data_IF_966310076062
#
_entry.id   IF_966310076062
#
_cell.length_a   1.000
_cell.length_b   1.000
_cell.length_c   1.000
_cell.angle_alpha   90.00
_cell.angle_beta   90.00
_cell.angle_gamma   90.00
#
_symmetry.space_group_name_H-M   'P 1'
#
loop_
_entity.id
_entity.type
_entity.pdbx_description
1 polymer ?
#
# COMPACT_ATOMS: atom_id res chain seq x y z
N UNK A 1 19.37 10.55 4.56
CA UNK A 1 18.19 10.64 4.25
C UNK A 1 18.12 9.48 3.62
N UNK A 2 17.07 8.71 3.50
CA UNK A 2 16.87 7.70 2.20
C UNK A 2 16.30 8.21 0.91
N UNK A 3 16.93 8.46 -0.19
CA UNK A 3 15.79 9.02 -1.39
C UNK A 3 14.92 8.50 -1.35
N UNK A 4 13.30 8.91 -1.65
CA UNK A 4 12.19 9.04 -2.02
C UNK A 4 12.41 7.71 -2.93
N UNK A 5 11.24 7.10 -2.71
CA UNK A 5 11.22 5.72 -3.82
C UNK A 5 9.97 6.46 -4.96
N UNK A 6 10.17 7.01 -6.20
CA UNK A 6 9.34 7.72 -6.88
C UNK A 6 8.83 6.56 -7.96
N UNK A 7 7.89 5.97 -7.99
CA UNK A 7 7.09 5.34 -8.95
C UNK A 7 5.59 6.28 -10.19
N UNK A 8 5.55 6.20 -11.20
CA UNK A 8 4.58 6.54 -11.96
C UNK A 8 4.08 5.37 -12.93
N UNK A 9 2.99 5.39 -12.41
CA UNK A 9 1.58 4.07 -13.55
C UNK A 9 0.33 5.08 -13.99
N UNK A 10 -0.48 4.59 -14.66
CA UNK A 10 -1.46 4.53 -15.33
C UNK A 10 -2.51 3.54 -14.00
N UNK A 11 -3.46 4.53 -13.32
CA UNK A 11 -4.61 3.68 -12.85
C UNK A 11 -5.77 3.57 -13.93
N UNK A 12 -5.71 2.00 -14.39
CA UNK A 12 -7.23 2.05 -14.73
C UNK A 12 -8.33 1.76 -14.34
N UNK A 13 -9.48 1.33 -14.39
CA UNK A 13 -10.93 1.40 -13.76
C UNK A 13 -10.35 0.31 -13.27
N UNK A 14 -11.00 0.06 -11.84
CA UNK A 14 -11.08 -1.16 -11.36
C UNK A 14 -11.82 -2.56 -11.89
N UNK A 15 -10.85 -3.47 -11.50
CA UNK A 15 -11.57 -5.12 -12.10
C UNK A 15 -12.95 -5.61 -11.46
N UNK A 16 -13.18 -6.21 -12.38
CA UNK A 16 -14.44 -7.37 -11.65
C UNK A 16 -14.54 -7.13 -10.20
N UNK A 17 -13.07 -7.96 -9.79
CA UNK A 17 -13.14 -8.56 -8.06
C UNK A 17 -12.43 -7.38 -7.77
N UNK A 18 -12.19 -6.22 -8.05
CA UNK A 18 -11.61 -5.09 -7.27
C UNK A 18 -12.76 -4.23 -6.27
N UNK A 19 -12.75 -3.53 -5.34
CA UNK A 19 -13.21 -2.38 -4.67
C UNK A 19 -12.21 -1.05 -5.47
N UNK A 20 -12.93 0.34 -5.44
CA UNK A 20 -12.36 1.30 -6.10
C UNK A 20 -11.34 1.93 -4.56
N UNK A 21 -10.85 1.51 -4.41
CA UNK A 21 -10.00 1.71 -3.50
C UNK A 21 -8.43 1.21 -3.39
N UNK A 22 -7.52 2.24 -4.29
CA UNK A 22 -6.15 1.89 -4.37
C UNK A 22 -5.57 1.64 -3.26
N UNK A 23 -4.63 0.11 -3.08
CA UNK A 23 -3.92 0.08 -1.75
C UNK A 23 -2.24 0.62 -2.42
N UNK A 24 -1.55 1.44 -1.45
CA UNK A 24 -0.44 1.73 -1.38
C UNK A 24 0.44 0.95 -0.40
N UNK A 25 1.02 -0.18 -0.62
CA UNK A 25 1.40 -1.37 0.37
C UNK A 25 2.59 -1.70 0.33
N UNK A 26 3.38 -2.54 1.52
CA UNK A 26 4.33 -2.81 1.30
C UNK A 26 4.22 -4.40 1.50
N UNK A 27 4.62 -5.30 0.37
CA UNK A 27 4.47 -6.57 0.00
C UNK A 27 5.57 -6.96 0.74
N UNK A 28 5.32 -8.23 1.38
CA UNK A 28 6.83 -9.22 2.19
C UNK A 28 6.05 -10.59 1.29
N UNK A 29 7.06 -11.58 1.17
CA UNK A 29 7.10 -12.92 0.56
C UNK A 29 7.45 -13.97 1.60
N UNK A 30 6.83 -14.83 1.91
CA UNK A 30 7.77 -16.09 2.97
C UNK A 30 7.87 -17.54 1.39
N UNK A 31 9.01 -18.48 2.14
CA UNK A 31 8.43 -19.78 2.00
C UNK A 31 7.08 -20.63 1.95
N UNK A 32 6.49 -20.04 2.97
CA UNK A 32 5.06 -20.47 3.08
C UNK A 32 4.42 -19.10 3.92
N UNK A 33 2.87 -19.49 3.77
CA UNK A 33 1.84 -18.70 4.39
C UNK A 33 1.88 -18.15 5.63
N UNK A 34 3.23 -18.92 6.67
CA UNK A 34 3.13 -19.03 8.09
C UNK A 34 4.66 -17.62 8.32
N UNK A 35 4.95 -18.30 7.61
CA UNK A 35 6.52 -16.85 7.22
C UNK A 35 6.35 -15.68 6.59
N UNK A 36 5.33 -15.50 5.43
CA UNK A 36 5.15 -14.20 5.10
C UNK A 36 4.09 -13.53 5.93
N UNK A 37 3.25 -14.00 6.87
CA UNK A 37 2.48 -13.62 8.14
C UNK A 37 3.44 -13.05 8.97
N UNK A 38 4.29 -14.41 9.61
CA UNK A 38 4.78 -13.68 10.67
C UNK A 38 5.91 -12.63 10.56
N UNK A 39 6.66 -12.22 8.88
CA UNK A 39 7.07 -11.54 8.55
C UNK A 39 6.32 -10.06 8.50
N UNK A 40 5.24 -10.23 8.00
CA UNK A 40 4.03 -9.32 8.22
C UNK A 40 3.89 -8.60 9.57
N UNK A 41 3.85 -9.42 10.45
CA UNK A 41 3.89 -9.25 11.74
C UNK A 41 4.55 -8.35 12.45
N UNK A 42 5.96 -8.57 12.03
CA UNK A 42 6.78 -8.04 12.61
C UNK A 42 6.95 -6.58 12.13
N UNK A 43 6.66 -6.45 10.82
CA UNK A 43 6.89 -5.06 10.55
C UNK A 43 5.34 -4.18 10.99
N UNK A 44 4.41 -4.89 11.13
CA UNK A 44 3.65 -4.05 12.00
C UNK A 44 3.50 -3.82 13.23
N UNK A 45 4.04 -4.35 13.91
CA UNK A 45 4.62 -4.65 15.23
C UNK A 45 5.65 -3.41 15.41
N UNK A 46 6.74 -3.53 14.44
CA UNK A 46 8.00 -2.86 15.01
C UNK A 46 7.07 -1.02 14.30
N UNK A 47 5.98 -0.76 13.68
CA UNK A 47 5.46 0.21 12.51
C UNK A 47 6.38 0.67 11.70
N UNK A 48 6.50 1.34 10.66
CA UNK A 48 6.72 1.43 9.32
C UNK A 48 7.27 3.04 9.40
N UNK A 49 7.47 4.07 9.77
CA UNK A 49 7.38 5.33 9.37
C UNK A 49 7.41 5.93 8.03
N UNK A 50 6.31 6.34 7.53
CA UNK A 50 6.85 6.91 6.21
C UNK A 50 6.43 8.31 5.80
N UNK A 51 6.72 8.52 4.42
CA UNK A 51 6.03 9.75 3.89
C UNK A 51 5.03 9.68 2.63
N UNK A 52 4.03 9.46 2.23
CA UNK A 52 3.10 8.90 1.03
C UNK A 52 2.66 9.78 0.86
N UNK A 53 2.99 10.43 -0.87
CA UNK A 53 2.63 11.30 -1.04
C UNK A 53 2.02 10.60 -3.01
N UNK A 54 0.47 10.55 -3.53
CA UNK A 54 -0.13 10.52 -4.23
C UNK A 54 -0.17 12.06 -5.56
N UNK A 55 0.17 12.26 -6.19
CA UNK A 55 -0.06 12.86 -7.33
C UNK A 55 -0.81 12.47 -8.87
N UNK A 56 -1.95 13.35 -9.01
CA UNK A 56 -2.27 12.86 -10.18
C UNK A 56 -2.12 13.76 -11.19
N UNK A 57 -1.42 13.07 -12.14
CA UNK A 57 -0.30 13.58 -13.79
C UNK A 57 -1.29 14.21 -14.58
N UNK A 58 -2.57 15.25 -14.43
CA UNK A 58 -3.39 15.93 -15.77
C UNK A 58 -2.92 16.65 -16.31
N UNK A 59 -4.11 16.37 -17.95
CA UNK A 59 -3.63 17.49 -18.67
C UNK A 59 -3.68 18.64 -18.38
N UNK A 60 -3.91 19.36 -17.63
CA UNK A 60 -4.30 20.63 -16.97
C UNK A 60 -2.68 20.53 -15.88
N UNK A 61 -1.96 19.95 -15.78
CA UNK A 61 -0.99 19.83 -14.08
C UNK A 61 -1.19 18.75 -13.05
N UNK A 62 0.01 18.89 -12.03
CA UNK A 62 -0.17 18.20 -11.34
C UNK A 62 -1.04 18.57 -10.00
N UNK A 63 -1.88 17.71 -9.38
CA UNK A 63 -2.96 17.42 -8.52
C UNK A 63 -2.46 16.71 -7.28
N UNK A 64 -3.01 17.09 -6.58
CA UNK A 64 -2.14 15.88 -4.88
C UNK A 64 -3.87 15.01 -4.61
N UNK A 65 -3.49 13.98 -4.92
CA UNK A 65 -4.67 12.98 -5.37
C UNK A 65 -4.70 12.50 -3.08
N UNK A 66 -6.24 12.64 -2.66
CA UNK A 66 -6.33 12.34 -1.16
C UNK A 66 -6.36 10.80 -0.91
N UNK A 67 -5.44 11.13 -0.28
CA UNK A 67 -5.07 9.30 0.94
C UNK A 67 -5.22 9.77 2.20
N UNK A 68 -6.29 8.24 2.73
CA UNK A 68 -6.43 8.26 3.80
C UNK A 68 -5.34 6.65 4.54
N UNK A 69 -5.33 6.84 5.97
CA UNK A 69 -4.98 5.57 6.74
C UNK A 69 -6.22 5.15 7.72
N UNK A 70 -5.94 3.49 7.83
CA UNK A 70 -7.32 3.30 8.70
C UNK A 70 -6.25 3.52 10.47
N UNK A 71 -7.05 3.91 10.88
CA UNK A 71 -6.71 3.91 12.25
C UNK A 71 -7.30 3.01 12.92
N UNK A 72 -7.11 2.16 14.10
CA UNK A 72 -7.94 1.12 14.60
C UNK A 72 -7.60 1.48 16.74
N UNK A 73 -8.75 1.90 17.04
CA UNK A 73 -8.78 1.75 18.54
C UNK A 73 -9.02 0.86 19.31
N UNK A 74 -8.78 0.09 20.26
CA UNK A 74 -9.00 -1.15 21.17
C UNK A 74 -10.22 -0.67 21.66
N UNK A 75 -11.39 -1.46 21.10
CA UNK A 75 -12.66 -1.28 21.67
C UNK A 75 -13.76 -0.22 20.85
N UNK A 76 -13.10 0.15 19.14
CA UNK A 76 -14.01 1.01 18.45
C UNK A 76 -13.81 0.83 17.22
N UNK A 77 -14.71 0.99 16.17
CA UNK A 77 -14.72 0.88 15.09
C UNK A 77 -13.72 1.60 14.19
N UNK A 78 -12.76 0.23 13.06
CA UNK A 78 -11.97 0.98 11.73
C UNK A 78 -12.51 2.95 11.82
N UNK A 79 -11.59 3.79 12.14
CA UNK A 79 -11.72 5.05 11.99
C UNK A 79 -10.53 5.37 10.07
N UNK A 80 -11.37 5.92 8.93
CA UNK A 80 -10.56 6.71 7.87
C UNK A 80 -10.54 7.59 8.26
N UNK A 81 -8.80 8.18 8.62
CA UNK A 81 -8.15 9.64 8.65
C UNK A 81 -7.26 9.90 7.69
N UNK A 82 -7.62 11.08 6.98
CA UNK A 82 -6.63 11.50 5.98
C UNK A 82 -5.49 12.16 6.20
N UNK A 83 -4.94 11.61 5.14
CA UNK A 83 -3.29 11.96 5.03
C UNK A 83 -2.96 13.01 4.95
N UNK A 84 -2.30 13.68 5.86
CA UNK A 84 -2.15 16.11 5.52
C UNK A 84 -1.32 15.85 4.81
N UNK A 85 -1.20 17.05 3.87
CA UNK A 85 -0.13 17.36 2.92
C UNK A 85 1.51 17.29 3.05
N UNK A 86 1.51 16.70 4.65
CA UNK A 86 3.29 15.96 4.99
C UNK A 86 3.63 14.43 4.35
N UNK A 87 2.50 14.05 4.45
CA UNK A 87 2.38 12.74 3.66
C UNK A 87 2.70 11.50 4.84
N UNK A 88 2.64 11.62 6.14
CA UNK A 88 3.28 11.16 7.67
C UNK A 88 2.03 9.90 7.86
N UNK A 89 2.64 9.06 7.50
CA UNK A 89 2.36 7.77 8.37
C UNK A 89 3.31 6.94 9.31
N UNK A 90 2.90 6.67 10.17
CA UNK A 90 3.35 5.93 11.40
C UNK A 90 3.60 4.72 11.27
N UNK A 91 1.80 4.00 10.63
CA UNK A 91 1.82 2.59 11.18
C UNK A 91 1.09 1.93 9.76
N UNK A 92 0.95 0.94 9.76
CA UNK A 92 0.79 -0.05 8.45
C UNK A 92 -0.43 -1.15 8.99
N UNK A 93 -0.96 -1.53 8.66
CA UNK A 93 -1.97 -3.15 8.56
C UNK A 93 -2.09 -3.80 7.39
N UNK A 94 -2.45 -4.75 7.71
CA UNK A 94 -3.30 -5.94 6.99
C UNK A 94 -4.30 -5.49 6.63
N UNK A 95 -4.27 -5.90 4.36
CA UNK A 95 -5.43 -6.07 4.29
C UNK A 95 -5.24 -6.85 2.72
N UNK A 96 -5.95 -6.98 1.96
CA UNK A 96 -6.11 -7.78 0.72
C UNK A 96 -6.23 -7.17 -0.78
N UNK A 97 -5.54 -7.95 -1.40
CA UNK A 97 -5.34 -6.38 -2.72
C UNK A 97 -6.56 -7.81 -3.71
N UNK A 98 -7.01 -7.20 -5.18
CA UNK A 98 -7.14 -8.30 -6.05
C UNK A 98 -5.99 -8.96 -6.70
N UNK A 99 -6.06 -10.13 -5.75
CA UNK A 99 -5.37 -11.20 -6.38
C UNK A 99 -4.99 -11.27 -8.09
N UNK A 100 -6.50 -11.71 -8.88
CA UNK A 100 -6.50 -11.79 -10.15
C UNK A 100 -6.01 -10.84 -11.04
N UNK A 101 -6.30 -9.37 -10.54
CA UNK A 101 -5.38 -8.29 -11.31
C UNK A 101 -4.00 -9.03 -11.19
N UNK A 102 -3.02 -8.84 -9.99
CA UNK A 102 -1.79 -8.93 -10.00
C UNK A 102 -1.25 -10.14 -11.13
N UNK A 103 -1.99 -11.37 -10.69
CA UNK A 103 -1.69 -12.96 -11.28
C UNK A 103 -2.13 -12.07 -12.95
N UNK A 104 -2.87 -11.99 -13.54
CA UNK A 104 -2.82 -11.42 -14.98
C UNK A 104 -1.83 -10.58 -15.17
N UNK A 105 -1.46 -9.60 -14.81
CA UNK A 105 0.01 -8.49 -14.78
C UNK A 105 0.88 -9.24 -14.92
N UNK A 106 1.09 -10.71 -13.88
CA UNK A 106 2.38 -11.56 -13.81
C UNK A 106 3.14 -10.76 -12.48
N UNK A 107 2.77 -10.06 -11.44
CA UNK A 107 2.98 -9.31 -10.72
C UNK A 107 2.94 -10.48 -8.85
N UNK A 108 2.01 -11.07 -9.49
CA UNK A 108 1.65 -12.58 -8.32
C UNK A 108 2.33 -13.95 -9.26
N UNK A 109 2.84 -15.16 -8.23
CA UNK A 109 2.53 -16.29 -8.89
C UNK A 109 1.63 -17.15 -7.91
N UNK A 110 0.86 -17.69 -8.22
CA UNK A 110 -0.46 -18.18 -7.57
C UNK A 110 0.31 -19.15 -6.51
N UNK A 111 1.37 -19.98 -6.88
CA UNK A 111 2.07 -20.73 -5.73
C UNK A 111 3.01 -20.05 -5.16
N UNK A 112 3.05 -18.43 -5.00
CA UNK A 112 3.68 -17.96 -3.95
C UNK A 112 2.67 -17.12 -2.42
N UNK A 113 3.57 -17.11 -1.46
CA UNK A 113 3.04 -16.90 -0.32
C UNK A 113 3.15 -15.52 0.17
N UNK A 114 2.24 -14.49 0.12
CA UNK A 114 2.55 -12.90 0.14
C UNK A 114 1.58 -12.25 1.20
N UNK A 115 2.14 -11.33 1.74
CA UNK A 115 1.10 -10.86 3.01
C UNK A 115 1.72 -9.13 2.46
N UNK A 116 0.91 -8.29 2.78
CA UNK A 116 0.18 -7.01 2.46
C UNK A 116 -0.05 -6.30 3.15
N UNK A 117 0.96 -5.06 3.67
CA UNK A 117 0.70 -3.81 4.84
C UNK A 117 -0.06 -2.72 3.55
N UNK A 118 -1.07 -2.39 3.88
CA UNK A 118 -1.24 -0.96 3.40
C UNK A 118 -0.83 -0.25 4.33
N UNK A 119 -0.10 1.13 3.88
CA UNK A 119 0.45 2.30 4.41
C UNK A 119 -0.66 3.31 4.49
N UNK A 120 -1.38 3.60 2.90
CA UNK A 120 -2.65 4.23 2.83
C UNK A 120 -3.67 3.92 2.00
N UNK A 121 -4.84 4.14 1.59
CA UNK A 121 -5.67 4.03 0.80
C UNK A 121 -6.38 5.01 -0.26
N UNK A 122 -5.96 4.92 -1.40
CA UNK A 122 -6.62 6.35 -2.04
C UNK A 122 -7.86 5.65 -2.69
N UNK A 123 -9.18 6.46 -2.22
CA UNK A 123 -10.49 6.23 -2.30
C UNK A 123 -11.12 6.95 -3.52
N UNK A 124 -11.71 6.26 -4.27
CA UNK A 124 -12.44 6.59 -5.31
C UNK A 124 -11.56 7.59 -6.66
N UNK A 125 -10.20 7.19 -6.87
CA UNK A 125 -9.60 7.90 -7.77
C UNK A 125 -9.90 7.74 -9.10
N UNK A 126 -9.78 8.70 -9.82
CA UNK A 126 -10.00 8.38 -11.14
C UNK A 126 -9.22 7.96 -11.84
N UNK A 127 -9.60 7.22 -13.13
CA UNK A 127 -8.67 6.79 -14.15
C UNK A 127 -7.73 7.78 -14.63
N UNK A 128 -6.12 7.48 -14.44
CA UNK A 128 -5.48 8.40 -15.44
C UNK A 128 -4.02 8.07 -14.72
N UNK A 129 -2.90 9.26 -15.11
CA UNK A 129 -1.41 8.74 -14.78
C UNK A 129 -1.37 9.47 -13.80
N UNK A 130 -0.58 8.97 -12.67
CA UNK A 130 -0.14 9.09 -11.24
C UNK A 130 1.34 9.00 -11.03
N UNK A 131 1.50 9.45 -10.06
CA UNK A 131 3.08 9.65 -9.53
C UNK A 131 3.02 9.41 -7.93
N UNK A 132 3.85 8.30 -7.83
CA UNK A 132 3.62 7.75 -6.20
C UNK A 132 5.19 8.30 -5.48
N UNK A 133 5.51 8.61 -4.53
CA UNK A 133 6.36 8.89 -3.88
C UNK A 133 6.13 8.28 -2.42
N UNK A 134 7.44 7.65 -1.87
CA UNK A 134 7.40 7.00 -0.36
C UNK A 134 8.24 6.84 -0.16
N UNK A 135 8.72 7.52 0.96
CA UNK A 135 9.91 7.77 1.70
C UNK A 135 9.79 7.23 2.91
N UNK A 136 10.90 6.36 3.20
CA UNK A 136 10.94 5.43 4.58
C UNK A 136 11.72 6.43 5.87
N UNK A 137 10.91 6.44 7.08
CA UNK A 137 11.28 7.30 7.89
C UNK A 137 12.00 6.72 9.28
N UNK A 138 13.17 7.31 8.77
CA UNK A 138 14.07 6.04 10.33
C UNK A 138 13.53 4.82 10.50
N UNK A 139 13.53 4.22 9.42
CA UNK A 139 12.88 2.74 9.56
C UNK A 139 13.32 1.63 10.66
N UNK A 140 12.94 0.91 11.56
CA UNK A 140 13.99 0.16 12.25
C UNK A 140 14.89 -0.70 12.05
N UNK A 141 16.27 -0.79 12.75
CA UNK A 141 17.52 -1.21 11.87
C UNK A 141 17.00 -3.11 11.82
N UNK A 142 16.62 -3.61 12.70
CA UNK A 142 15.80 -5.06 12.24
C UNK A 142 15.31 -5.29 11.22
N UNK A 143 14.37 -4.65 10.27
CA UNK A 143 13.49 -4.67 9.67
C UNK A 143 14.28 -4.84 8.25
N UNK A 144 15.24 -3.89 8.16
CA UNK A 144 16.03 -4.17 7.22
C UNK A 144 16.60 -5.52 6.18
N UNK A 145 16.47 -6.88 6.75
CA UNK A 145 17.01 -8.06 6.60
C UNK A 145 15.11 -8.60 5.95
N UNK A 146 14.20 -8.10 6.05
CA UNK A 146 13.18 -8.43 5.43
C UNK A 146 13.25 -7.96 4.07
N UNK A 147 12.97 -9.02 3.23
CA UNK A 147 12.59 -8.52 1.62
C UNK A 147 11.04 -8.11 1.47
N UNK A 148 11.52 -6.69 1.16
CA UNK A 148 10.00 -6.22 1.10
C UNK A 148 9.83 -5.47 -0.71
N UNK A 149 8.59 -5.41 -0.97
CA UNK A 149 8.42 -4.71 -1.91
C UNK A 149 7.17 -3.89 -2.26
N UNK A 150 7.70 -2.13 -2.60
CA UNK A 150 6.07 -1.62 -2.51
C UNK A 150 5.49 -2.57 -3.75
N UNK A 151 4.43 -2.09 -3.33
CA UNK A 151 3.29 -2.60 -4.56
C UNK A 151 1.87 -1.29 -4.43
N UNK A 152 1.35 -1.27 -5.46
CA UNK A 152 0.16 -0.43 -5.65
C UNK A 152 -0.73 -1.42 -6.51
N UNK A 153 -2.06 -1.50 -6.08
CA UNK A 153 -2.31 -2.61 -6.24
C UNK A 153 -4.71 -2.33 -6.08
N UNK A 154 -5.76 -2.15 -6.77
CA UNK A 154 -7.00 -2.13 -6.02
C UNK A 154 -6.88 -3.74 -4.84
N UNK A 155 -7.37 -3.10 -3.98
CA UNK A 155 -8.00 -3.58 -2.96
C UNK A 155 -9.43 -4.69 -3.73
N UNK A 156 -9.02 -6.07 -2.80
CA UNK A 156 -9.98 -6.73 -3.34
C UNK A 156 -11.39 -7.04 -2.40
N UNK A 157 -12.36 -6.91 -3.31
CA UNK A 157 -13.89 -7.06 -3.27
C UNK A 157 -14.29 -8.27 -2.23
N UNK A 158 -14.44 -7.93 -1.00
CA UNK A 158 -14.93 -8.98 -0.01
C UNK A 158 -16.57 -9.33 -0.92
N UNK A 159 -16.32 -10.80 -1.11
CA UNK A 159 -18.09 -11.12 -1.33
C UNK A 159 -19.46 -10.80 -0.65
#
# INVERSE_FOLDING_TARGET
>A
MAEPMVVEFNLEPPGRNATPTLLVAVRVSGEDGAVAQERALMIRSAGLPARVHLTHLGEMGEASAPLVRVEQRPGTAATLVPINADGRVSTVWLDDVDDTSLEAAGLSNPQGHYKQLAMAWGQNLSPGRYRLSVELLDPPVHLAPIPAELMVAYKHKSK
#
